data_IF_457743440682
#
_entry.id   IF_457743440682
#
_cell.length_a   1.000
_cell.length_b   1.000
_cell.length_c   1.000
_cell.angle_alpha   90.00
_cell.angle_beta   90.00
_cell.angle_gamma   90.00
#
_symmetry.space_group_name_H-M   'P 1'
#
loop_
_entity.id
_entity.type
_entity.pdbx_description
1 polymer ?
#
# COMPACT_ATOMS: atom_id res chain seq x y z
N UNK A 1 2.89 15.77 -21.79
CA UNK A 1 1.77 14.90 -22.95
C UNK A 1 2.41 13.83 -22.15
N UNK A 2 1.32 12.93 -21.62
CA UNK A 2 1.23 11.72 -20.37
C UNK A 2 1.59 10.55 -22.21
N UNK A 3 2.08 9.48 -22.20
CA UNK A 3 1.80 8.64 -22.87
C UNK A 3 0.54 8.08 -22.52
N UNK A 4 -0.39 7.81 -23.87
CA UNK A 4 -1.47 7.24 -23.65
C UNK A 4 -1.78 5.69 -23.12
N UNK A 5 -2.18 5.72 -21.87
CA UNK A 5 -1.26 4.63 -21.26
C UNK A 5 -3.19 3.88 -21.53
N UNK A 6 -3.13 2.62 -22.26
CA UNK A 6 -4.58 2.31 -22.43
C UNK A 6 -5.13 1.23 -21.18
N UNK A 7 -4.46 1.94 -20.19
CA UNK A 7 -4.59 1.41 -18.40
C UNK A 7 -6.46 2.19 -18.16
N UNK A 8 -7.07 1.03 -17.92
CA UNK A 8 -8.51 1.79 -17.10
C UNK A 8 -8.48 1.87 -15.95
N UNK A 9 -8.21 3.36 -15.42
CA UNK A 9 -8.31 3.27 -13.89
C UNK A 9 -9.11 2.83 -12.93
N UNK A 10 -9.80 3.13 -11.97
CA UNK A 10 -10.74 3.13 -11.21
C UNK A 10 -12.10 3.79 -11.61
N UNK A 11 -11.48 4.85 -11.51
CA UNK A 11 -12.18 6.04 -11.94
C UNK A 11 -13.42 5.49 -13.08
N UNK A 12 -12.39 5.10 -14.37
CA UNK A 12 -12.68 4.62 -15.74
C UNK A 12 -13.58 3.83 -15.51
N UNK A 13 -13.49 2.42 -14.65
CA UNK A 13 -14.46 1.62 -14.36
C UNK A 13 -15.65 1.73 -13.61
N UNK A 14 -15.25 2.82 -12.82
CA UNK A 14 -17.01 3.53 -11.97
C UNK A 14 -17.67 4.48 -13.06
N UNK A 15 -17.02 4.84 -14.04
CA UNK A 15 -17.66 5.56 -15.13
C UNK A 15 -18.27 4.52 -16.16
N UNK A 16 -17.79 3.87 -16.41
CA UNK A 16 -18.59 2.89 -17.09
C UNK A 16 -19.67 1.66 -17.05
N UNK A 17 -19.22 1.94 -15.40
CA UNK A 17 -20.36 1.27 -14.76
C UNK A 17 -21.55 2.17 -14.57
N UNK A 18 -21.25 3.08 -14.19
CA UNK A 18 -22.27 4.51 -14.51
C UNK A 18 -23.01 4.35 -15.11
N UNK A 19 -22.92 4.61 -16.37
CA UNK A 19 -23.49 4.77 -17.72
C UNK A 19 -23.66 3.96 -18.44
N UNK A 20 -23.70 2.38 -17.84
CA UNK A 20 -24.61 1.07 -17.87
C UNK A 20 -25.23 0.61 -17.18
N UNK A 21 -25.40 1.17 -15.88
CA UNK A 21 -26.21 0.75 -14.93
C UNK A 21 -27.28 2.61 -14.80
N UNK A 22 -27.14 3.52 -15.97
CA UNK A 22 -28.01 4.56 -16.22
C UNK A 22 -28.05 5.31 -14.70
N UNK A 23 -26.60 5.63 -13.80
CA UNK A 23 -26.24 6.48 -12.80
C UNK A 23 -25.74 6.99 -12.91
N UNK A 24 -25.07 7.19 -14.10
CA UNK A 24 -23.91 8.40 -14.18
C UNK A 24 -24.56 9.89 -14.33
N UNK A 25 -23.64 10.69 -13.73
CA UNK A 25 -24.09 12.47 -13.22
C UNK A 25 -23.55 13.06 -14.73
N UNK A 26 -24.41 13.88 -14.85
CA UNK A 26 -24.42 14.50 -16.24
C UNK A 26 -24.70 16.10 -15.86
N UNK A 27 -24.31 16.44 -15.14
CA UNK A 27 -24.27 17.96 -14.23
C UNK A 27 -25.56 18.04 -13.71
N UNK A 28 -25.54 19.17 -13.50
CA UNK A 28 -26.65 20.00 -12.65
C UNK A 28 -27.88 20.11 -13.67
N UNK A 29 -27.77 20.35 -15.13
CA UNK A 29 -28.81 20.60 -16.13
C UNK A 29 -29.24 19.48 -16.97
N UNK A 30 -28.07 18.15 -16.80
CA UNK A 30 -28.32 17.06 -17.85
C UNK A 30 -27.61 16.84 -18.93
N UNK A 31 -26.98 18.30 -18.97
CA UNK A 31 -26.11 18.68 -20.68
C UNK A 31 -24.42 18.42 -20.54
N UNK A 32 -24.40 17.83 -19.01
CA UNK A 32 -22.64 17.80 -18.90
C UNK A 32 -22.29 15.98 -19.87
N UNK A 33 -21.01 16.11 -19.67
CA UNK A 33 -20.37 14.99 -20.38
C UNK A 33 -20.48 13.99 -18.87
N UNK A 34 -21.14 12.22 -18.92
CA UNK A 34 -21.41 11.41 -18.14
C UNK A 34 -19.85 11.59 -17.41
N UNK A 35 -20.02 11.55 -15.80
CA UNK A 35 -19.02 12.00 -15.11
C UNK A 35 -19.72 10.31 -13.54
N UNK A 36 -18.85 10.19 -12.94
CA UNK A 36 -19.29 9.16 -11.60
C UNK A 36 -20.26 9.73 -11.00
N UNK A 37 -21.07 8.89 -10.02
CA UNK A 37 -22.30 10.17 -9.99
C UNK A 37 -21.40 10.43 -8.52
N UNK A 38 -22.16 11.06 -8.02
CA UNK A 38 -21.64 12.37 -7.23
C UNK A 38 -22.86 12.16 -5.90
N UNK A 39 -23.60 11.45 -6.40
CA UNK A 39 -24.45 10.82 -4.88
C UNK A 39 -24.25 9.38 -4.22
N UNK A 40 -24.13 9.73 -3.05
CA UNK A 40 -23.32 8.88 -1.84
C UNK A 40 -23.66 7.23 -1.95
N UNK A 41 -25.46 7.18 -2.59
CA UNK A 41 -25.96 6.01 -2.79
C UNK A 41 -25.26 5.23 -3.72
N UNK A 42 -25.70 6.10 -4.90
CA UNK A 42 -25.20 5.74 -6.45
C UNK A 42 -23.87 5.32 -6.62
N UNK A 43 -22.94 5.77 -5.88
CA UNK A 43 -21.47 5.59 -5.84
C UNK A 43 -21.34 4.71 -5.04
N UNK A 44 -21.54 4.46 -4.07
CA UNK A 44 -21.76 3.49 -3.45
C UNK A 44 -21.94 1.90 -3.76
N UNK A 45 -22.97 1.79 -4.42
CA UNK A 45 -23.11 0.76 -5.45
C UNK A 45 -22.53 0.13 -6.66
N UNK A 46 -21.97 1.51 -6.95
CA UNK A 46 -21.32 1.29 -8.52
C UNK A 46 -19.66 0.77 -7.26
N UNK A 47 -19.34 0.94 -6.51
CA UNK A 47 -18.18 0.88 -5.86
C UNK A 47 -18.08 -0.96 -5.47
N UNK A 48 -19.35 -1.19 -4.90
CA UNK A 48 -19.59 -2.53 -4.63
C UNK A 48 -19.44 -3.47 -6.09
N UNK A 49 -20.26 -2.96 -7.25
CA UNK A 49 -20.10 -4.02 -8.09
C UNK A 49 -18.86 -3.82 -8.78
N UNK A 50 -17.62 -3.06 -8.93
CA UNK A 50 -16.82 -3.11 -9.18
C UNK A 50 -15.78 -4.00 -8.17
N UNK A 51 -15.84 -3.63 -7.06
CA UNK A 51 -15.16 -4.65 -6.01
C UNK A 51 -15.50 -5.93 -6.10
N UNK A 52 -16.94 -6.05 -6.30
CA UNK A 52 -17.09 -8.10 -6.41
C UNK A 52 -16.86 -8.30 -8.09
N UNK A 53 -17.09 -7.65 -8.66
CA UNK A 53 -16.56 -7.72 -10.09
C UNK A 53 -14.75 -8.29 -10.53
N UNK A 54 -13.86 -7.26 -9.23
CA UNK A 54 -12.82 -8.27 -8.76
C UNK A 54 -12.81 -9.24 -8.21
N UNK A 55 -13.45 -9.03 -7.37
CA UNK A 55 -13.13 -10.51 -6.44
C UNK A 55 -13.92 -11.94 -7.65
N UNK A 56 -14.88 -11.49 -8.50
CA UNK A 56 -15.14 -12.80 -9.04
C UNK A 56 -13.72 -13.10 -9.94
N UNK A 57 -13.23 -12.08 -10.69
CA UNK A 57 -12.01 -12.24 -11.53
C UNK A 57 -11.15 -12.77 -10.41
N UNK A 58 -10.45 -12.88 -9.91
CA UNK A 58 -9.27 -13.34 -8.54
C UNK A 58 -9.94 -14.69 -8.38
N UNK A 59 -11.30 -14.70 -7.85
CA UNK A 59 -11.85 -16.34 -7.41
C UNK A 59 -12.02 -17.29 -8.91
N UNK A 60 -12.36 -16.69 -9.99
CA UNK A 60 -11.60 -17.19 -11.06
C UNK A 60 -10.19 -17.73 -11.85
N UNK A 61 -9.47 -18.20 -10.82
CA UNK A 61 -8.57 -18.75 -11.42
C UNK A 61 -8.06 -20.03 -12.52
N UNK A 62 -7.12 -19.82 -13.20
CA UNK A 62 -6.64 -21.13 -14.04
C UNK A 62 -6.43 -22.18 -13.06
N UNK A 63 -5.92 -23.27 -13.35
CA UNK A 63 -5.60 -24.50 -12.56
C UNK A 63 -4.62 -24.49 -11.69
N UNK A 64 -3.54 -23.37 -11.89
CA UNK A 64 -2.66 -22.98 -11.18
C UNK A 64 -2.53 -21.64 -10.33
N UNK A 65 -3.57 -21.22 -10.31
CA UNK A 65 -3.85 -20.37 -9.53
C UNK A 65 -3.01 -18.75 -10.94
N UNK A 66 -3.59 -17.77 -10.36
CA UNK A 66 -3.02 -16.71 -11.18
C UNK A 66 -1.52 -16.20 -11.02
N UNK A 67 -0.61 -16.41 -12.05
CA UNK A 67 0.63 -16.24 -11.46
C UNK A 67 0.98 -14.67 -11.83
N UNK A 68 0.20 -13.94 -12.02
CA UNK A 68 0.42 -12.23 -11.84
C UNK A 68 0.85 -12.17 -10.44
N UNK A 69 -0.40 -12.87 -9.60
CA UNK A 69 -0.35 -12.69 -8.12
C UNK A 69 1.11 -13.06 -7.13
N UNK A 70 1.68 -13.68 -7.70
CA UNK A 70 3.01 -14.24 -7.70
C UNK A 70 4.07 -13.03 -7.58
N UNK A 71 4.16 -12.02 -6.68
CA UNK A 71 5.02 -11.04 -6.58
C UNK A 71 6.02 -11.37 -5.58
N UNK A 72 7.20 -10.01 -5.26
CA UNK A 72 8.45 -9.97 -4.54
C UNK A 72 8.47 -8.87 -3.87
N UNK A 73 8.36 -8.94 -2.77
CA UNK A 73 8.65 -7.17 -1.92
C UNK A 73 9.84 -7.09 -1.97
N UNK A 74 10.34 -5.82 -1.64
CA UNK A 74 11.80 -5.24 -1.60
C UNK A 74 11.58 -4.81 -0.72
N UNK A 75 11.96 -5.10 1.12
CA UNK A 75 11.62 -4.46 1.93
C UNK A 75 13.85 -4.03 2.04
N UNK A 76 14.19 -2.84 2.31
CA UNK A 76 15.40 -2.20 3.08
C UNK A 76 14.82 -2.32 4.52
N UNK A 77 15.93 -2.90 4.95
CA UNK A 77 16.03 -2.45 6.40
C UNK A 77 17.02 -1.69 6.62
N UNK A 78 16.40 -0.63 8.04
CA UNK A 78 17.40 0.71 8.46
C UNK A 78 18.37 0.27 9.46
N UNK A 79 19.17 1.09 9.40
CA UNK A 79 20.44 0.35 10.04
C UNK A 79 19.44 1.10 11.75
N UNK A 80 19.56 0.28 12.74
CA UNK A 80 18.96 0.69 14.19
C UNK A 80 20.09 1.70 14.75
N UNK A 81 19.14 2.89 15.19
CA UNK A 81 20.17 4.06 15.99
C UNK A 81 19.85 3.59 17.48
N UNK A 82 20.86 3.89 18.04
CA UNK A 82 21.04 4.06 19.56
C UNK A 82 21.34 5.10 20.26
N UNK A 83 20.76 5.43 22.07
CA UNK A 83 20.89 6.86 22.17
C UNK A 83 20.79 7.06 23.58
N UNK A 84 20.82 7.79 23.90
CA UNK A 84 20.54 8.43 26.02
C UNK A 84 20.28 9.35 25.64
N UNK A 85 18.81 9.17 26.73
CA UNK A 85 18.45 10.30 26.45
C UNK A 85 19.07 12.18 27.32
N UNK A 86 19.33 12.86 27.13
CA UNK A 86 19.30 13.90 27.67
C UNK A 86 18.36 15.03 28.75
N UNK A 87 16.97 14.60 28.21
CA UNK A 87 15.46 15.15 28.92
C UNK A 87 14.72 14.56 28.09
N UNK A 88 13.31 14.35 28.66
CA UNK A 88 11.81 14.04 27.81
C UNK A 88 10.99 14.98 29.06
N UNK A 89 9.93 14.17 28.08
CA UNK A 89 8.37 14.46 29.00
C UNK A 89 7.56 13.17 28.46
N UNK A 90 6.22 13.80 29.06
CA UNK A 90 5.67 11.94 28.61
C UNK A 90 5.17 11.68 27.54
N UNK A 91 5.28 12.64 26.49
CA UNK A 91 5.06 12.72 25.06
C UNK A 91 6.56 13.02 24.16
N UNK A 92 7.94 13.40 24.61
CA UNK A 92 8.65 13.63 23.77
C UNK A 92 10.06 12.72 24.16
N UNK A 93 11.44 12.74 23.78
CA UNK A 93 12.49 12.15 24.01
C UNK A 93 13.48 13.00 23.65
N UNK A 94 14.18 13.83 24.07
CA UNK A 94 15.45 14.52 24.02
C UNK A 94 17.28 13.87 23.59
N UNK A 95 17.69 13.78 22.55
CA UNK A 95 18.82 13.58 23.00
C UNK A 95 19.91 14.81 22.45
N UNK A 96 20.35 15.51 22.79
CA UNK A 96 21.20 16.59 22.17
C UNK A 96 22.44 15.77 22.20
N UNK A 97 22.72 14.50 22.23
CA UNK A 97 24.44 14.39 22.23
C UNK A 97 24.60 13.79 20.88
N UNK A 98 23.83 12.60 20.58
CA UNK A 98 24.40 12.15 19.03
C UNK A 98 23.03 11.94 17.98
N UNK A 99 22.70 13.44 17.87
CA UNK A 99 21.12 13.48 16.96
C UNK A 99 22.12 14.74 15.73
N UNK A 100 21.81 14.46 14.60
CA UNK A 100 22.14 15.51 13.19
C UNK A 100 20.70 15.04 11.82
N UNK A 101 20.51 14.30 12.66
CA UNK A 101 19.56 13.65 11.30
C UNK A 101 18.63 14.93 10.76
N UNK A 102 18.29 14.86 9.66
CA UNK A 102 17.11 15.74 8.86
C UNK A 102 15.83 16.18 9.69
N UNK A 103 15.03 17.15 9.76
CA UNK A 103 14.13 17.49 10.52
C UNK A 103 12.85 15.83 9.62
N UNK A 104 12.35 15.18 10.15
CA UNK A 104 11.14 14.44 10.05
C UNK A 104 11.79 13.09 9.66
N UNK A 105 12.85 12.59 9.43
CA UNK A 105 13.70 11.56 9.43
C UNK A 105 12.95 10.23 10.29
N UNK A 106 12.74 10.57 11.49
CA UNK A 106 12.08 9.67 12.09
C UNK A 106 10.99 8.80 12.25
N UNK A 107 9.76 9.86 11.29
CA UNK A 107 8.49 9.65 11.55
C UNK A 107 8.41 8.10 10.82
N UNK A 108 7.31 7.58 11.92
CA UNK A 108 6.95 6.00 11.37
C UNK A 108 7.85 5.55 12.24
N UNK A 109 8.85 5.62 12.70
CA UNK A 109 10.02 4.78 13.47
C UNK A 109 9.34 4.12 14.55
N UNK A 110 9.89 2.89 15.36
CA UNK A 110 9.43 2.28 16.57
C UNK A 110 10.62 2.57 17.82
N UNK A 111 10.41 3.50 18.66
CA UNK A 111 11.07 4.14 19.46
C UNK A 111 11.02 2.81 20.58
N UNK A 112 12.09 2.55 21.43
CA UNK A 112 11.84 0.93 22.78
C UNK A 112 12.71 1.67 24.06
N UNK A 113 12.73 1.34 24.72
CA UNK A 113 13.35 1.78 25.92
C UNK A 113 14.42 0.85 26.30
N UNK A 114 15.51 0.44 25.94
CA UNK A 114 16.42 -0.85 26.28
C UNK A 114 17.27 -0.43 27.85
N UNK A 115 17.17 0.21 28.54
CA UNK A 115 17.52 0.46 30.06
C UNK A 115 17.33 1.47 30.42
N UNK A 116 16.72 1.78 31.73
CA UNK A 116 16.74 3.25 32.33
C UNK A 116 15.32 3.16 33.17
N UNK A 117 14.60 4.80 33.15
CA UNK A 117 13.45 5.18 33.11
C UNK A 117 12.68 5.02 32.01
N UNK A 118 11.52 3.82 32.07
CA UNK A 118 10.66 3.40 31.08
C UNK A 118 11.20 2.15 30.32
N UNK A 119 12.27 1.44 30.90
CA UNK A 119 12.88 0.00 29.93
C UNK A 119 11.96 -1.00 29.85
N UNK A 120 11.99 -1.39 28.57
CA UNK A 120 10.53 -2.21 27.65
C UNK A 120 9.66 -1.25 27.72
N UNK A 121 9.57 0.01 27.62
CA UNK A 121 8.43 0.73 27.07
C UNK A 121 8.75 0.85 25.83
N UNK A 122 8.28 1.39 24.90
CA UNK A 122 8.05 1.49 23.53
C UNK A 122 6.79 2.81 22.97
N UNK A 123 7.48 3.17 21.94
CA UNK A 123 6.45 4.85 20.95
C UNK A 123 6.60 4.35 20.00
N UNK A 124 5.60 4.74 18.81
CA UNK A 124 5.81 5.56 17.75
C UNK A 124 6.03 6.84 17.33
N UNK A 125 7.55 7.41 16.64
CA UNK A 125 7.91 8.39 16.41
C UNK A 125 6.69 9.34 15.57
N UNK A 126 6.19 10.57 15.55
CA UNK A 126 4.89 10.69 15.21
C UNK A 126 5.82 12.06 14.23
N UNK A 127 7.25 12.75 14.89
CA UNK A 127 8.25 13.90 14.63
C UNK A 127 9.38 13.62 15.27
N UNK A 128 10.29 14.16 14.61
CA UNK A 128 11.53 14.57 14.93
C UNK A 128 12.01 15.99 14.38
N UNK A 129 12.57 17.02 15.72
CA UNK A 129 13.09 18.18 15.21
C UNK A 129 14.69 18.13 15.36
N UNK A 130 15.28 18.43 13.98
CA UNK A 130 16.94 18.47 14.46
C UNK A 130 17.38 19.84 15.51
N UNK A 131 16.34 21.04 15.11
CA UNK A 131 16.63 22.08 15.65
C UNK A 131 16.92 22.18 17.14
N UNK A 132 16.52 20.63 17.74
CA UNK A 132 16.25 20.68 19.44
C UNK A 132 16.39 19.11 19.65
N UNK A 133 17.20 18.30 18.70
CA UNK A 133 16.77 16.85 18.69
C UNK A 133 15.89 15.89 19.68
N UNK A 134 14.40 16.63 19.21
CA UNK A 134 13.71 16.21 19.93
C UNK A 134 12.25 14.95 19.20
N UNK A 135 12.81 13.73 19.79
CA UNK A 135 11.47 12.72 19.09
C UNK A 135 10.25 13.28 20.08
N UNK A 136 9.36 13.27 18.95
CA UNK A 136 8.13 13.00 19.90
C UNK A 136 7.53 12.36 18.97
N UNK A 137 6.15 11.79 20.32
CA UNK A 137 5.20 10.61 19.72
C UNK A 137 4.13 10.54 20.25
N UNK A 138 2.90 10.01 19.63
CA UNK A 138 1.63 10.39 20.10
C UNK A 138 1.80 8.97 21.18
N UNK A 139 0.57 9.55 22.20
CA UNK A 139 -0.02 9.13 23.48
C UNK A 139 1.15 8.54 24.57
N UNK A 140 2.67 9.15 24.20
CA UNK A 140 3.47 8.98 25.06
C UNK A 140 4.49 7.21 24.71
N UNK A 141 4.89 6.98 25.95
CA UNK A 141 5.23 5.53 26.11
C UNK A 141 4.58 4.24 26.37
N UNK A 142 4.59 3.05 26.13
CA UNK A 142 3.43 2.32 26.03
C UNK A 142 2.71 2.21 27.56
N UNK A 143 3.98 2.18 28.96
CA UNK A 143 3.20 2.08 30.13
C UNK A 143 2.84 3.82 30.90
N UNK A 144 2.89 4.88 29.76
CA UNK A 144 3.19 6.35 30.58
C UNK A 144 4.57 6.97 31.40
N UNK A 145 5.78 6.01 31.18
CA UNK A 145 6.89 6.57 31.89
C UNK A 145 7.34 7.80 31.17
N UNK A 146 7.78 8.96 31.89
CA UNK A 146 8.89 9.90 31.12
C UNK A 146 10.28 9.87 30.96
N UNK A 147 10.45 9.99 29.88
CA UNK A 147 12.16 9.13 29.34
C UNK A 147 12.78 10.20 30.23
N UNK A 148 14.01 9.85 30.89
CA UNK A 148 14.77 10.91 32.08
C UNK A 148 16.39 10.75 31.23
N UNK A 149 17.73 11.41 31.84
CA UNK A 149 18.74 11.14 31.44
C UNK A 149 19.51 9.53 31.90
N UNK A 150 18.77 8.47 32.20
CA UNK A 150 19.14 7.05 32.30
C UNK A 150 18.40 6.36 31.80
N UNK A 151 17.50 7.35 30.30
CA UNK A 151 16.75 6.14 29.54
C UNK A 151 18.04 6.16 28.24
N UNK A 152 18.58 4.77 28.13
CA UNK A 152 18.89 4.51 27.16
C UNK A 152 17.80 3.40 26.21
N UNK A 153 17.95 3.89 24.76
CA UNK A 153 16.28 3.68 24.07
C UNK A 153 17.32 3.52 22.55
N UNK A 154 16.71 2.55 21.91
CA UNK A 154 16.98 2.33 20.31
C UNK A 154 15.70 2.68 19.67
N UNK A 155 16.03 3.17 18.20
CA UNK A 155 14.76 3.44 17.26
C UNK A 155 15.19 2.34 15.64
N UNK A 156 14.16 1.78 15.76
CA UNK A 156 14.02 0.79 15.02
C UNK A 156 12.92 0.96 13.56
N UNK A 157 13.25 0.80 12.14
CA UNK A 157 12.04 1.39 11.13
C UNK A 157 11.40 0.46 11.04
N UNK A 158 10.02 0.72 11.29
CA UNK A 158 9.13 -0.03 10.83
C UNK A 158 9.26 -0.98 9.68
N UNK A 159 8.97 -2.24 9.49
CA UNK A 159 9.41 -2.94 8.15
C UNK A 159 7.90 -3.30 7.70
N UNK A 160 7.07 -2.57 6.99
CA UNK A 160 6.09 -2.78 7.10
C UNK A 160 6.06 -3.52 5.47
N UNK A 161 5.19 -4.30 5.03
CA UNK A 161 4.63 -5.16 4.04
C UNK A 161 4.28 -4.19 3.06
N UNK A 162 3.95 -4.82 1.56
CA UNK A 162 2.66 -4.14 0.95
C UNK A 162 1.58 -4.24 1.32
N UNK A 163 0.82 -3.10 0.41
CA UNK A 163 -0.98 -3.16 1.22
C UNK A 163 -1.69 -5.18 0.72
N UNK A 164 -0.85 -5.00 -0.27
CA UNK A 164 -1.42 -6.40 -1.29
C UNK A 164 -1.18 -7.98 -0.64
N UNK A 165 0.01 -7.47 0.77
CA UNK A 165 0.45 -8.74 1.87
C UNK A 165 -0.65 -9.11 2.63
N UNK A 166 -1.18 -10.33 2.73
CA UNK A 166 -1.80 -11.12 3.01
C UNK A 166 -1.40 -11.69 4.62
N UNK A 167 -0.41 -12.11 4.81
CA UNK A 167 0.52 -12.70 5.79
C UNK A 167 1.28 -14.50 5.39
N UNK A 168 0.70 -14.39 3.72
CA UNK A 168 1.28 -15.51 3.23
C UNK A 168 2.55 -15.37 2.28
N UNK A 169 3.70 -16.16 2.92
CA UNK A 169 4.79 -15.64 2.25
C UNK A 169 4.84 -17.34 0.83
N UNK A 170 5.13 -17.12 -0.02
CA UNK A 170 5.59 -17.99 -0.87
C UNK A 170 7.15 -18.44 -0.98
N UNK A 171 7.25 -18.66 -0.19
CA UNK A 171 8.38 -19.43 -0.38
C UNK A 171 9.68 -18.61 1.13
N UNK A 172 11.39 -19.32 0.64
CA UNK A 172 11.99 -18.59 0.97
C UNK A 172 12.48 -16.87 1.41
N UNK A 173 12.45 -16.34 2.42
CA UNK A 173 12.86 -14.70 2.68
C UNK A 173 14.11 -15.06 2.20
N UNK A 174 14.69 -14.14 1.00
CA UNK A 174 16.03 -13.93 0.88
C UNK A 174 16.86 -12.94 0.81
N UNK A 175 17.94 -12.23 1.22
CA UNK A 175 18.70 -11.37 0.66
C UNK A 175 18.97 -11.05 -0.72
N UNK A 176 18.63 -9.70 -1.26
CA UNK A 176 18.56 -8.97 -2.68
C UNK A 176 19.88 -9.48 -3.50
N UNK A 177 20.32 -9.43 -4.20
CA UNK A 177 21.27 -10.02 -5.15
C UNK A 177 22.83 -8.54 -4.90
N UNK A 178 24.27 -9.18 -4.92
CA UNK A 178 24.89 -8.24 -4.79
C UNK A 178 25.10 -8.03 -2.96
N UNK A 179 24.26 -8.41 -1.96
CA UNK A 179 24.38 -8.12 -0.75
C UNK A 179 25.24 -8.86 -0.05
N UNK A 180 26.08 -9.89 -0.53
CA UNK A 180 27.35 -10.51 -0.02
C UNK A 180 26.98 -11.59 1.30
N UNK A 181 25.33 -11.57 0.91
CA UNK A 181 24.68 -12.27 2.13
C UNK A 181 23.69 -13.56 1.00
N UNK A 182 24.30 -14.47 0.97
CA UNK A 182 23.50 -15.90 0.23
C UNK A 182 22.76 -16.73 0.64
N UNK A 183 22.41 -16.20 2.45
CA UNK A 183 21.36 -17.22 2.99
C UNK A 183 20.57 -16.22 3.07
N UNK A 184 19.21 -17.53 2.94
CA UNK A 184 17.82 -17.55 3.42
C UNK A 184 17.99 -17.51 4.65
N UNK A 185 16.24 -16.54 5.11
CA UNK A 185 16.45 -16.15 6.32
C UNK A 185 15.14 -16.98 7.00
N UNK A 186 15.17 -17.61 7.92
CA UNK A 186 14.55 -19.10 8.14
C UNK A 186 13.06 -17.96 8.97
N UNK A 187 11.88 -18.08 8.70
CA UNK A 187 10.42 -17.75 8.99
C UNK A 187 10.13 -17.98 10.42
N UNK A 188 10.18 -17.85 11.58
CA UNK A 188 10.56 -18.14 12.84
C UNK A 188 8.78 -17.47 13.76
N UNK A 189 8.71 -17.68 14.85
CA UNK A 189 7.53 -17.04 15.64
C UNK A 189 8.02 -15.90 15.97
N UNK A 190 7.26 -14.91 16.23
CA UNK A 190 7.83 -13.71 16.89
C UNK A 190 8.06 -13.70 18.35
N UNK A 191 7.81 -14.94 19.04
CA UNK A 191 7.93 -14.87 20.32
C UNK A 191 9.55 -15.43 20.72
N UNK A 192 10.16 -16.39 19.27
CA UNK A 192 11.54 -16.18 19.48
C UNK A 192 12.54 -15.28 19.14
N UNK A 193 11.83 -14.35 18.21
CA UNK A 193 12.50 -12.96 18.04
C UNK A 193 12.42 -12.32 18.95
N UNK A 194 11.42 -12.06 19.63
CA UNK A 194 11.69 -11.00 21.04
C UNK A 194 12.75 -11.72 22.01
N UNK A 195 12.37 -13.25 22.49
CA UNK A 195 13.58 -13.87 23.29
C UNK A 195 14.83 -13.31 22.61
N UNK A 196 15.26 -13.92 21.68
CA UNK A 196 16.28 -13.40 21.41
C UNK A 196 16.88 -11.93 21.42
N UNK A 197 15.92 -11.16 21.07
CA UNK A 197 16.37 -9.65 21.46
C UNK A 197 16.13 -9.45 22.19
N UNK A 198 15.92 -9.84 23.69
CA UNK A 198 15.58 -9.80 25.04
C UNK A 198 17.36 -10.05 25.73
N UNK A 199 17.93 -11.03 25.21
CA UNK A 199 18.96 -11.52 25.94
C UNK A 199 20.17 -11.06 25.33
N UNK A 200 20.10 -10.36 24.29
CA UNK A 200 21.39 -9.27 23.85
C UNK A 200 21.07 -8.82 23.05
N UNK A 201 21.50 -7.11 22.73
CA UNK A 201 21.83 -6.47 22.04
C UNK A 201 22.70 -7.05 20.66
N UNK A 202 22.58 -7.61 20.29
CA UNK A 202 23.66 -7.99 18.79
C UNK A 202 22.98 -7.76 18.32
N UNK A 203 24.04 -6.79 17.38
CA UNK A 203 24.12 -6.36 15.84
C UNK A 203 24.42 -6.88 15.13
N UNK A 204 24.20 -7.51 13.76
CA UNK A 204 24.48 -8.29 12.78
C UNK A 204 23.60 -8.71 12.06
N UNK A 205 23.81 -9.07 10.92
CA UNK A 205 23.08 -9.54 9.59
C UNK A 205 22.22 -10.80 10.43
N UNK A 206 20.44 -10.30 10.06
CA UNK A 206 19.42 -10.85 10.53
C UNK A 206 19.53 -12.38 9.72
N UNK A 207 19.66 -13.81 10.96
CA UNK A 207 19.00 -14.73 10.17
C UNK A 207 17.80 -15.48 10.10
N UNK A 208 17.03 -15.10 11.03
CA UNK A 208 15.45 -15.29 10.96
C UNK A 208 14.84 -14.38 11.07
N UNK A 209 13.42 -14.16 10.40
CA UNK A 209 12.49 -13.17 10.31
C UNK A 209 11.10 -13.51 10.72
N UNK A 210 10.39 -12.75 11.82
CA UNK A 210 8.96 -12.79 12.09
C UNK A 210 7.99 -11.72 11.09
N UNK A 211 6.85 -12.49 10.65
CA UNK A 211 6.01 -11.43 10.25
C UNK A 211 5.09 -11.72 10.73
N UNK A 212 4.39 -10.61 11.12
CA UNK A 212 2.84 -10.16 12.15
C UNK A 212 2.38 -9.24 11.31
N UNK A 213 1.13 -9.12 11.96
CA UNK A 213 -0.40 -8.04 11.57
C UNK A 213 0.43 -7.44 12.39
N UNK A 214 0.54 -5.84 11.75
CA UNK A 214 1.06 -4.50 11.96
C UNK A 214 -0.31 -3.56 12.78
N UNK A 215 0.20 -3.35 14.09
CA UNK A 215 -0.76 -2.77 14.93
C UNK A 215 -0.38 -1.26 15.27
N UNK A 216 -0.62 -0.49 14.66
CA UNK A 216 -0.10 1.20 14.23
C UNK A 216 -0.17 1.81 16.18
N UNK A 217 -0.80 1.62 17.00
CA UNK A 217 -1.10 1.34 18.42
C UNK A 217 -1.95 1.27 19.04
N UNK A 218 -2.22 0.82 20.68
CA UNK A 218 -3.19 0.40 21.25
C UNK A 218 -4.31 1.47 21.46
N UNK A 219 -5.41 1.20 20.07
CA UNK A 219 -6.42 2.19 19.97
C UNK A 219 -6.79 2.31 18.92
N UNK A 220 -6.19 2.66 17.47
CA UNK A 220 -6.57 2.86 15.99
C UNK A 220 -7.04 0.94 15.34
N UNK A 221 -8.20 1.17 14.78
CA UNK A 221 -8.58 -0.22 14.27
C UNK A 221 -7.83 0.19 13.09
N UNK A 222 -6.15 -0.45 13.10
CA UNK A 222 -5.34 -0.39 12.12
C UNK A 222 -5.59 -1.16 11.04
N UNK A 223 -5.17 -0.49 9.52
CA UNK A 223 -5.86 -0.99 8.14
C UNK A 223 -4.74 -2.33 8.42
N UNK A 224 -5.54 -3.75 7.29
CA UNK A 224 -5.14 -4.68 7.36
C UNK A 224 -3.20 -4.71 7.26
N UNK A 225 -2.50 -4.45 7.52
CA UNK A 225 -0.88 -4.23 7.73
C UNK A 225 -0.20 -4.93 8.30
N UNK A 226 0.84 -5.79 7.69
CA UNK A 226 1.85 -6.47 8.18
C UNK A 226 3.38 -5.95 8.40
N UNK A 227 3.61 -6.73 9.18
CA UNK A 227 5.41 -6.03 9.17
C UNK A 227 6.26 -7.16 9.69
N UNK A 228 7.54 -7.19 8.97
CA UNK A 228 8.54 -7.72 9.09
C UNK A 228 9.27 -7.58 10.42
N UNK A 229 9.67 -8.89 11.34
CA UNK A 229 10.67 -8.08 12.20
C UNK A 229 11.91 -9.06 12.15
N UNK A 230 12.83 -8.95 12.45
CA UNK A 230 14.21 -9.57 12.52
C UNK A 230 14.89 -9.80 13.45
N UNK A 231 15.70 -10.92 13.67
CA UNK A 231 16.26 -11.58 15.53
C UNK A 231 17.19 -10.22 15.15
N UNK A 232 18.27 -10.21 14.96
CA UNK A 232 19.10 -9.01 15.20
C UNK A 232 19.11 -7.31 14.32
N UNK A 233 19.22 -6.05 15.55
CA UNK A 233 19.69 -5.17 15.11
C UNK A 233 20.10 -4.82 14.32
N UNK A 234 19.52 -4.42 12.69
CA UNK A 234 20.61 -3.86 11.35
C UNK A 234 21.47 -3.05 11.80
N UNK A 235 22.73 -3.78 11.03
CA UNK A 235 23.90 -2.49 11.38
C UNK A 235 24.07 -2.28 9.99
N UNK A 236 23.64 -2.74 8.95
CA UNK A 236 23.31 -2.11 7.47
C UNK A 236 22.67 -1.98 6.77
N UNK A 237 22.11 -0.71 5.85
CA UNK A 237 21.19 -0.93 4.92
C UNK A 237 21.51 -1.87 4.29
N UNK A 238 20.31 -3.47 4.45
CA UNK A 238 20.38 -4.38 3.58
C UNK A 238 18.64 -4.61 2.80
N UNK A 239 18.78 -4.97 1.63
CA UNK A 239 17.40 -5.21 0.76
C UNK A 239 17.19 -6.65 1.38
N UNK A 240 15.34 -6.81 1.72
CA UNK A 240 15.36 -8.53 1.61
C UNK A 240 13.97 -8.80 0.67
N UNK A 241 14.28 -9.71 -0.03
CA UNK A 241 13.35 -10.44 -1.16
C UNK A 241 12.25 -11.21 -0.68
N UNK A 242 10.70 -10.91 -0.58
CA UNK A 242 9.71 -11.35 0.38
C UNK A 242 9.08 -11.74 -1.04
N UNK A 243 8.91 -12.74 -0.94
CA UNK A 243 7.87 -13.53 -2.38
C UNK A 243 6.47 -13.85 -1.34
N UNK A 244 5.77 -13.59 -2.45
CA UNK A 244 4.24 -13.41 -1.51
C UNK A 244 2.94 -13.55 -2.96
N UNK A 245 2.21 -13.96 -2.29
CA UNK A 245 0.67 -13.83 -3.21
C UNK A 245 0.00 -12.54 -2.89
N UNK A 246 -0.25 -11.72 -3.71
CA UNK A 246 -0.85 -10.50 -3.70
C UNK A 246 -2.57 -10.85 -3.67
N UNK A 247 -2.81 -10.47 -2.76
CA UNK A 247 -4.44 -9.81 -2.71
C UNK A 247 -5.06 -8.48 -2.69
N UNK A 248 -6.24 -8.53 -3.72
CA UNK A 248 -7.37 -7.74 -3.69
C UNK A 248 -8.00 -6.93 -2.20
N UNK A 249 -7.84 -6.34 -1.93
CA UNK A 249 -8.26 -5.98 -0.95
C UNK A 249 -9.45 -4.97 -1.08
N UNK A 250 -9.56 -3.96 -1.65
CA UNK A 250 -10.81 -3.35 -2.36
C UNK A 250 -10.25 -2.00 -2.98
N UNK A 251 -10.78 -1.21 -4.11
CA UNK A 251 -10.48 -0.32 -4.45
C UNK A 251 -11.45 1.23 -4.08
N UNK A 252 -10.80 2.38 -3.68
CA UNK A 252 -11.88 3.33 -3.35
C UNK A 252 -11.42 4.71 -4.33
N UNK A 253 -12.66 5.64 -3.86
CA UNK A 253 -12.65 6.48 -4.28
C UNK A 253 -13.87 7.46 -4.32
N UNK A 254 -13.89 8.25 -3.66
CA UNK A 254 -14.51 9.12 -2.80
C UNK A 254 -15.11 10.64 -4.82
N UNK A 255 -16.41 11.00 -4.52
CA UNK A 255 -16.67 12.18 -4.96
C UNK A 255 -17.42 12.95 -4.14
N UNK A 256 -17.61 14.16 -4.97
CA UNK A 256 -17.90 15.75 -3.99
C UNK A 256 -18.21 16.56 -5.01
N UNK A 257 -19.16 17.53 -4.61
CA UNK A 257 -18.99 18.80 -5.17
C UNK A 257 -18.67 19.81 -4.08
N UNK A 258 -17.33 20.89 -4.47
CA UNK A 258 -16.80 21.85 -3.58
C UNK A 258 -18.52 22.67 -3.10
N UNK A 259 -17.97 23.33 -1.77
CA UNK A 259 -18.47 24.23 -1.89
C UNK A 259 -18.14 25.42 -1.98
N UNK A 260 -16.74 25.72 -1.67
CA UNK A 260 -15.75 26.54 -2.00
C UNK A 260 -14.38 26.05 -2.07
N UNK A 261 -13.47 27.33 -2.06
CA UNK A 261 -12.33 26.69 -2.14
C UNK A 261 -11.65 27.87 -2.29
N UNK A 262 -10.04 27.53 -2.26
CA UNK A 262 -8.59 28.53 -2.61
C UNK A 262 -7.52 27.92 -3.31
N UNK A 263 -6.57 28.91 -3.30
CA UNK A 263 -5.49 28.20 -4.02
C UNK A 263 -4.96 27.20 -3.44
N UNK A 264 -4.95 26.56 -2.38
CA UNK A 264 -4.16 25.56 -1.24
C UNK A 264 -5.56 24.46 -0.85
N UNK A 265 -6.87 25.04 -1.14
CA UNK A 265 -7.45 24.58 -0.28
C UNK A 265 -8.77 24.22 -0.96
N UNK A 266 -9.45 22.82 -0.73
CA UNK A 266 -11.21 23.07 -1.38
C UNK A 266 -11.42 22.27 -0.07
N UNK A 267 -12.86 22.99 -0.30
CA UNK A 267 -13.88 22.56 0.92
C UNK A 267 -15.56 21.90 0.58
N UNK A 268 -15.84 21.02 0.92
CA UNK A 268 -16.93 19.96 0.82
C UNK A 268 -17.63 19.46 2.14
N UNK A 269 -18.76 20.93 2.25
CA UNK A 269 -18.89 20.66 4.34
C UNK A 269 -19.63 19.77 4.32
N UNK A 270 -20.39 18.94 3.48
CA UNK A 270 -21.27 17.18 3.36
C UNK A 270 -20.58 16.37 3.77
N UNK A 271 -19.40 16.32 3.63
CA UNK A 271 -18.58 15.24 4.34
C UNK A 271 -18.40 15.37 5.52
N UNK A 272 -18.16 13.82 6.08
CA UNK A 272 -18.20 13.80 7.53
C UNK A 272 -16.90 12.50 8.18
N UNK A 273 -16.01 12.09 7.49
CA UNK A 273 -14.81 11.31 7.57
C UNK A 273 -14.19 12.04 8.50
N UNK A 274 -13.27 11.15 9.46
CA UNK A 274 -12.48 11.65 10.47
C UNK A 274 -11.19 12.19 9.89
N UNK A 275 -10.81 12.84 10.59
CA UNK A 275 -9.61 13.58 10.38
C UNK A 275 -8.64 13.19 9.68
N UNK A 276 -7.54 13.49 9.15
CA UNK A 276 -6.89 12.99 8.35
C UNK A 276 -6.72 11.65 7.58
N UNK A 277 -8.15 11.43 7.02
CA UNK A 277 -9.15 10.15 6.66
C UNK A 277 -7.97 10.13 4.98
N UNK A 278 -8.44 11.26 4.48
CA UNK A 278 -7.39 11.70 3.11
C UNK A 278 -6.24 11.86 3.06
N UNK A 279 -5.17 11.88 3.87
CA UNK A 279 -3.76 12.18 3.68
C UNK A 279 -2.89 11.05 2.60
N UNK A 280 -2.17 11.42 1.91
CA UNK A 280 -2.14 11.28 0.62
C UNK A 280 -2.79 10.76 -0.29
N UNK A 281 -4.08 10.77 -0.26
CA UNK A 281 -4.99 10.95 -1.48
C UNK A 281 -4.19 11.52 -2.82
N UNK A 282 -5.12 11.34 -3.56
CA UNK A 282 -4.98 12.06 -5.01
C UNK A 282 -6.10 12.87 -5.20
N UNK A 283 -6.80 14.00 -5.38
CA UNK A 283 -7.59 14.93 -5.69
C UNK A 283 -7.18 15.27 -7.24
N UNK A 284 -8.29 15.17 -7.69
CA UNK A 284 -8.77 15.29 -9.25
C UNK A 284 -10.17 15.93 -9.76
N UNK A 285 -9.67 17.14 -10.36
CA UNK A 285 -11.10 18.16 -10.57
C UNK A 285 -11.42 17.35 -11.77
N UNK A 286 -12.89 16.95 -11.59
CA UNK A 286 -13.86 16.42 -13.26
C UNK A 286 -14.56 17.84 -13.90
N UNK A 287 -15.27 18.59 -13.36
CA UNK A 287 -16.28 19.35 -13.66
C UNK A 287 -15.77 20.76 -12.88
N UNK A 288 -16.04 21.92 -13.59
CA UNK A 288 -16.27 23.43 -12.86
C UNK A 288 -14.83 24.04 -13.14
N UNK A 289 -14.40 25.02 -12.48
CA UNK A 289 -12.70 25.58 -12.02
C UNK A 289 -11.66 24.86 -11.92
N UNK A 290 -10.75 24.45 -12.80
CA UNK A 290 -9.57 23.57 -12.51
C UNK A 290 -9.61 22.63 -13.28
N UNK A 291 -10.77 22.14 -14.43
CA UNK A 291 -10.90 21.01 -14.66
C UNK A 291 -9.94 20.10 -15.14
N UNK A 292 -9.71 19.41 -14.99
CA UNK A 292 -8.28 18.52 -15.29
C UNK A 292 -7.02 18.32 -14.32
N UNK A 293 -7.13 19.69 -13.39
CA UNK A 293 -5.77 19.61 -12.66
C UNK A 293 -6.54 18.52 -10.99
N UNK A 294 -4.92 18.49 -10.69
CA UNK A 294 -5.05 17.47 -9.77
C UNK A 294 -4.03 18.10 -8.98
N UNK A 295 -4.30 17.75 -7.12
CA UNK A 295 -3.39 17.68 -6.47
C UNK A 295 -2.93 16.33 -5.46
N UNK A 296 -2.22 16.48 -4.44
CA UNK A 296 -2.24 15.35 -3.47
C UNK A 296 -2.50 16.32 -2.38
N UNK A 297 -3.45 15.42 -1.39
CA UNK A 297 -3.67 16.05 -0.30
C UNK A 297 -2.55 16.14 1.21
N UNK A 298 -1.49 16.24 0.51
CA UNK A 298 0.19 16.41 1.48
C UNK A 298 -0.46 16.80 3.24
N UNK A 299 -1.57 17.86 3.71
CA UNK A 299 -1.04 17.80 4.91
C UNK A 299 -2.00 17.29 6.08
N UNK A 300 -3.64 17.69 5.52
CA UNK A 300 -4.86 17.44 6.43
C UNK A 300 -5.95 17.77 5.62
N UNK A 301 -7.08 16.79 5.87
CA UNK A 301 -8.11 16.47 6.19
C UNK A 301 -9.22 17.11 7.25
N UNK A 302 -9.39 18.04 7.29
CA UNK A 302 -10.00 18.63 8.31
C UNK A 302 -11.94 18.11 8.62
N UNK A 303 -11.81 17.22 8.97
CA UNK A 303 -13.64 16.38 9.16
C UNK A 303 -14.53 16.87 9.34
N UNK A 304 -14.16 17.89 10.36
CA UNK A 304 -14.97 18.96 11.00
C UNK A 304 -15.54 19.90 10.13
N UNK A 305 -15.21 20.48 9.01
CA UNK A 305 -14.75 20.92 7.93
C UNK A 305 -15.37 20.80 6.73
N UNK A 306 -15.25 19.67 6.60
CA UNK A 306 -14.52 18.92 5.19
C UNK A 306 -13.80 19.94 4.62
N UNK A 307 -12.55 20.35 4.90
CA UNK A 307 -11.52 21.02 4.07
C UNK A 307 -10.73 20.21 4.01
N UNK A 308 -10.21 19.83 2.31
CA UNK A 308 -9.03 19.42 1.82
C UNK A 308 -7.67 20.37 1.93
N UNK A 309 -6.52 20.27 2.53
CA UNK A 309 -5.51 20.80 2.28
C UNK A 309 -4.23 20.25 1.04
N UNK A 310 -4.26 21.07 0.59
CA UNK A 310 -2.67 20.72 -0.15
C UNK A 310 -1.99 22.10 -0.91
N UNK A 311 -0.81 21.49 -1.57
CA UNK A 311 0.33 22.98 -1.91
C UNK A 311 -0.48 23.67 -2.70
N UNK A 312 -0.93 23.06 -4.01
CA UNK A 312 -1.46 23.66 -4.93
C UNK A 312 -2.08 22.67 -6.20
N UNK A 313 -3.76 23.25 -6.61
CA UNK A 313 -3.58 22.63 -7.78
C UNK A 313 -2.41 22.41 -9.24
N UNK A 314 -2.58 21.78 -9.65
CA UNK A 314 -1.61 21.24 -10.78
C UNK A 314 -1.30 22.59 -12.05
N UNK A 315 -2.32 23.25 -12.27
CA UNK A 315 -2.85 24.37 -12.94
C UNK A 315 -2.66 26.13 -12.39
N UNK A 316 -2.89 25.83 -11.09
CA UNK A 316 -2.88 26.65 -9.87
C UNK A 316 -4.36 27.48 -9.87
N UNK A 317 -5.30 26.61 -10.23
CA UNK A 317 -6.74 27.35 -10.23
C UNK A 317 -6.91 27.34 -8.85
N UNK A 318 -7.99 28.17 -8.18
CA UNK A 318 -8.90 28.30 -6.67
C UNK A 318 -10.26 27.25 -7.60
N UNK A 319 -10.41 25.81 -6.72
CA UNK A 319 -11.57 25.83 -6.72
C UNK A 319 -13.02 26.66 -6.09
N UNK A 320 -13.93 26.39 -6.72
CA UNK A 320 -15.24 27.49 -6.10
C UNK A 320 -16.62 26.17 -6.04
N UNK A 321 -17.54 26.93 -5.84
CA UNK A 321 -18.56 26.00 -5.93
C UNK A 321 -19.16 25.23 -6.82
N UNK A 322 -18.31 25.60 -8.09
CA UNK A 322 -19.09 24.61 -9.79
C UNK A 322 -17.96 23.58 -9.19
N UNK A 323 -17.02 23.18 -8.41
CA UNK A 323 -15.85 22.34 -8.73
C UNK A 323 -16.40 20.81 -8.43
N UNK A 324 -16.42 19.90 -9.46
CA UNK A 324 -16.59 18.75 -9.27
C UNK A 324 -16.01 18.17 -8.97
N UNK A 325 -15.36 17.29 -8.25
CA UNK A 325 -14.09 16.47 -8.08
C UNK A 325 -13.91 15.06 -7.61
N UNK A 326 -13.11 14.16 -7.60
CA UNK A 326 -13.14 12.93 -6.88
C UNK A 326 -11.73 13.01 -6.49
N UNK A 327 -11.30 12.00 -5.47
CA UNK A 327 -10.61 11.74 -4.43
C UNK A 327 -9.90 10.22 -4.36
N UNK A 328 -9.16 9.62 -4.57
CA UNK A 328 -8.74 7.93 -4.89
C UNK A 328 -7.27 8.20 -3.84
N UNK A 329 -6.86 7.13 -2.92
CA UNK A 329 -5.83 6.36 -2.93
C UNK A 329 -4.31 6.99 -3.90
N UNK A 330 -3.26 6.83 -3.62
CA UNK A 330 -2.15 7.47 -4.48
C UNK A 330 -2.05 5.98 -5.30
N UNK A 331 -2.26 4.77 -4.57
CA UNK A 331 -2.22 3.50 -5.14
C UNK A 331 -3.11 3.02 -5.55
N UNK A 332 -4.73 3.57 -6.19
CA UNK A 332 -6.09 2.89 -6.80
C UNK A 332 -6.19 2.35 -7.55
N UNK A 333 -5.21 1.29 -8.16
CA UNK A 333 -4.89 0.43 -9.30
C UNK A 333 -5.05 -0.80 -8.91
N UNK A 334 -5.90 -1.50 -9.98
CA UNK A 334 -6.13 -3.04 -9.66
C UNK A 334 -5.24 -4.10 -9.62
N UNK A 335 -4.14 -4.99 -9.54
CA UNK A 335 -2.92 -5.88 -8.82
C UNK A 335 -2.73 -6.43 -10.29
N UNK A 336 -3.79 -6.50 -11.34
CA UNK A 336 -3.52 -7.74 -12.27
C UNK A 336 -2.76 -7.08 -13.26
N UNK A 337 -2.82 -5.67 -13.28
CA UNK A 337 -1.96 -4.61 -14.39
C UNK A 337 -2.65 -4.87 -15.63
N UNK A 338 -2.36 -3.40 -16.33
CA UNK A 338 -2.77 -3.17 -17.98
C UNK A 338 -3.68 -4.20 -18.82
N UNK A 339 -3.05 -5.32 -18.63
CA UNK A 339 -3.64 -6.40 -19.87
C UNK A 339 -4.55 -7.03 -19.01
N UNK A 340 -5.60 -7.18 -18.19
CA UNK A 340 -6.63 -7.52 -17.52
C UNK A 340 -7.90 -6.10 -17.49
N UNK A 341 -7.10 -5.56 -18.14
CA UNK A 341 -8.68 -4.27 -17.80
C UNK A 341 -9.73 -4.65 -18.59
N UNK A 342 -9.67 -4.91 -19.85
CA UNK A 342 -10.99 -6.12 -20.07
C UNK A 342 -11.66 -6.64 -19.85
N UNK A 343 -10.30 -7.64 -19.31
CA UNK A 343 -11.23 -9.15 -18.62
C UNK A 343 -12.29 -8.80 -17.59
N UNK A 344 -11.12 -7.43 -16.61
CA UNK A 344 -11.66 -6.99 -15.30
C UNK A 344 -12.97 -6.25 -15.34
N UNK A 345 -13.20 -5.70 -16.68
CA UNK A 345 -14.39 -4.40 -17.43
C UNK A 345 -15.41 -5.82 -17.07
N UNK A 346 -15.47 -6.70 -18.35
CA UNK A 346 -16.41 -7.83 -18.65
C UNK A 346 -17.10 -8.43 -17.31
N UNK A 347 -15.83 -8.58 -16.04
CA UNK A 347 -16.31 -9.32 -14.80
C UNK A 347 -17.03 -8.18 -13.81
N UNK A 348 -16.76 -6.70 -13.88
CA UNK A 348 -17.80 -6.15 -13.59
C UNK A 348 -18.71 -5.53 -14.17
N UNK A 349 -18.76 -5.78 -15.57
CA UNK A 349 -20.25 -6.34 -15.97
C UNK A 349 -21.56 -7.19 -15.85
N UNK A 350 -20.32 -8.64 -15.91
CA UNK A 350 -21.37 -9.61 -15.27
C UNK A 350 -21.72 -9.38 -13.84
N UNK A 351 -21.43 -8.84 -12.73
CA UNK A 351 -21.60 -8.07 -11.64
C UNK A 351 -22.23 -7.36 -11.50
N UNK A 352 -22.92 -6.36 -12.37
CA UNK A 352 -23.57 -5.21 -12.57
C UNK A 352 -24.78 -6.40 -13.52
N UNK A 353 -24.85 -6.95 -13.99
CA UNK A 353 -25.51 -7.62 -14.41
C UNK A 353 -26.86 -8.94 -13.35
N UNK A 354 -26.12 -8.98 -12.05
CA UNK A 354 -26.73 -9.64 -11.18
C UNK A 354 -27.02 -9.00 -10.33
N UNK A 355 -26.61 -7.72 -9.89
CA UNK A 355 -26.90 -6.74 -9.10
C UNK A 355 -28.24 -5.83 -9.55
N UNK A 356 -28.26 -5.48 -10.95
CA UNK A 356 -29.36 -4.74 -11.45
C UNK A 356 -30.19 -5.51 -12.40
N UNK A 357 -31.30 -6.06 -12.46
CA UNK A 357 -32.78 -6.66 -12.70
C UNK A 357 -32.35 -5.73 -14.25
N UNK A 358 -32.26 -4.61 -14.54
CA UNK A 358 -32.65 -3.60 -15.79
C UNK A 358 -31.41 -3.91 -16.79
N UNK A 359 -30.24 -4.90 -16.66
CA UNK A 359 -28.97 -5.23 -17.68
C UNK A 359 -29.37 -6.27 -17.38
N UNK A 360 -29.62 -6.53 -19.03
CA UNK A 360 -29.52 -8.13 -19.75
C UNK A 360 -29.16 -8.43 -20.31
N UNK A 361 -27.89 -8.32 -20.88
CA UNK A 361 -26.64 -8.45 -22.06
C UNK A 361 -26.13 -9.49 -22.42
N UNK A 362 -26.05 -10.53 -21.45
CA UNK A 362 -25.20 -11.27 -21.50
C UNK A 362 -23.65 -11.30 -21.08
N UNK A 363 -23.47 -10.43 -19.85
CA UNK A 363 -22.03 -9.86 -19.86
C UNK A 363 -21.73 -11.11 -19.04
N UNK A 364 -22.58 -12.09 -18.34
CA UNK A 364 -21.96 -13.21 -17.75
C UNK A 364 -21.30 -14.25 -18.89
N UNK A 365 -22.05 -14.60 -19.79
CA UNK A 365 -21.77 -15.18 -20.73
C UNK A 365 -20.21 -15.03 -21.42
N UNK A 366 -20.23 -13.68 -21.72
CA UNK A 366 -18.86 -13.12 -22.55
C UNK A 366 -18.14 -13.21 -21.59
N UNK A 367 -17.51 -13.05 -19.86
CA UNK A 367 -17.02 -12.87 -19.01
C UNK A 367 -16.02 -14.36 -19.42
N UNK A 368 -17.25 -15.63 -19.10
CA UNK A 368 -16.85 -16.88 -19.12
C UNK A 368 -16.18 -17.34 -20.20
N UNK A 369 -16.62 -16.85 -21.14
CA UNK A 369 -16.53 -17.80 -22.35
C UNK A 369 -15.33 -17.39 -23.41
N UNK A 370 -15.46 -15.92 -23.73
CA UNK A 370 -14.11 -15.13 -23.91
C UNK A 370 -13.58 -14.36 -23.61
N UNK A 371 -14.10 -13.97 -22.41
CA UNK A 371 -12.59 -12.71 -21.39
C UNK A 371 -11.65 -13.60 -20.56
N UNK A 372 -12.86 -14.32 -19.55
CA UNK A 372 -11.91 -15.13 -18.63
C UNK A 372 -10.31 -16.59 -19.34
N UNK A 373 -11.06 -16.97 -20.37
CA UNK A 373 -9.93 -18.02 -21.15
C UNK A 373 -8.97 -17.01 -22.14
N UNK A 374 -8.98 -16.13 -22.12
CA UNK A 374 -8.23 -14.86 -22.64
C UNK A 374 -7.38 -14.41 -21.50
N UNK A 375 -7.65 -14.50 -20.30
CA UNK A 375 -6.80 -13.60 -19.17
C UNK A 375 -5.78 -14.67 -18.89
N UNK A 376 -6.61 -16.19 -18.94
CA UNK A 376 -5.77 -17.39 -18.75
C UNK A 376 -4.38 -17.39 -19.50
N UNK A 377 -4.81 -17.40 -20.95
CA UNK A 377 -3.93 -16.82 -22.05
C UNK A 377 -3.04 -16.10 -21.79
N UNK A 378 -3.02 -15.13 -21.54
CA UNK A 378 -2.53 -13.66 -21.07
C UNK A 378 -1.62 -13.58 -20.13
N UNK A 379 -1.84 -14.46 -18.62
CA UNK A 379 -0.95 -14.56 -17.49
C UNK A 379 -0.33 -16.25 -17.94
N UNK A 380 -0.76 -17.15 -18.56
CA UNK A 380 0.26 -17.90 -19.09
C UNK A 380 1.60 -17.50 -19.81
N UNK A 381 1.37 -16.65 -20.67
CA UNK A 381 2.39 -15.51 -20.86
C UNK A 381 3.14 -14.57 -20.64
N UNK A 382 3.09 -13.81 -19.27
CA UNK A 382 3.33 -13.09 -18.19
C UNK A 382 4.21 -13.89 -17.89
N UNK A 383 4.52 -15.05 -17.94
CA UNK A 383 6.28 -15.66 -17.41
C UNK A 383 7.24 -15.05 -18.41
N UNK A 384 8.49 -14.90 -17.86
CA UNK A 384 9.74 -15.22 -18.51
C UNK A 384 10.12 -15.91 -18.98
N UNK A 385 9.78 -16.51 -20.22
CA UNK A 385 10.51 -17.98 -20.73
C UNK A 385 11.67 -18.18 -20.61
N UNK A 386 11.66 -18.95 -19.38
CA UNK A 386 13.27 -19.74 -19.05
C UNK A 386 13.65 -19.57 -20.49
N UNK A 387 14.33 -18.74 -21.06
CA UNK A 387 15.38 -18.47 -22.32
C UNK A 387 16.24 -19.78 -22.33
N UNK A 388 15.46 -20.57 -22.79
CA UNK A 388 16.15 -21.71 -22.98
C UNK A 388 17.04 -22.32 -21.99
N UNK A 389 16.35 -23.65 -20.77
CA UNK A 389 17.16 -24.25 -20.05
C UNK A 389 17.91 -24.98 -20.78
N UNK A 390 19.36 -24.99 -20.22
CA UNK A 390 20.22 -26.15 -21.12
C UNK A 390 19.87 -27.01 -21.01
N UNK A 391 19.94 -27.81 -22.52
CA UNK A 391 19.78 -29.08 -23.41
C UNK A 391 21.01 -29.68 -21.90
N UNK A 392 20.18 -30.74 -21.15
CA UNK A 392 21.31 -31.94 -20.51
C UNK A 392 21.70 -32.72 -21.78
N UNK A 393 23.10 -31.93 -22.06
CA UNK A 393 23.74 -32.78 -22.74
C UNK A 393 24.04 -34.25 -22.04
N UNK A 394 22.95 -35.01 -22.30
CA UNK A 394 22.90 -36.32 -22.45
C UNK A 394 24.45 -36.69 -23.12
N UNK A 395 25.47 -36.67 -21.83
CA UNK A 395 26.26 -37.46 -22.69
C UNK A 395 26.43 -39.08 -22.63
N UNK A 396 25.64 -39.52 -23.93
CA UNK A 396 25.67 -40.72 -24.33
C UNK A 396 26.85 -41.20 -23.76
N UNK A 397 27.21 -42.13 -22.72
CA UNK A 397 28.54 -42.96 -22.37
C UNK A 397 28.77 -43.96 -23.81
N UNK A 398 29.27 -43.73 -24.94
CA UNK A 398 29.18 -45.12 -26.04
C UNK A 398 30.28 -45.70 -24.61
N UNK A 399 30.17 -46.57 -24.18
CA UNK A 399 30.87 -47.94 -23.25
C UNK A 399 31.30 -48.77 -24.62
N UNK A 400 32.32 -48.98 -25.38
CA UNK A 400 33.03 -50.20 -25.83
C UNK A 400 33.03 -50.37 -27.16
N UNK A 401 34.07 -49.81 -27.90
CA UNK A 401 34.78 -50.51 -28.65
C UNK A 401 35.95 -50.46 -28.11
N UNK A 402 35.98 -51.95 -27.49
CA UNK A 402 37.24 -52.47 -27.04
C UNK A 402 37.49 -54.02 -27.77
N UNK A 403 37.98 -54.17 -29.07
CA UNK A 403 38.88 -55.55 -29.82
C UNK A 403 39.41 -56.19 -28.46
N UNK A 404 39.09 -57.20 -28.38
CA UNK A 404 40.48 -58.07 -27.90
C UNK A 404 40.60 -59.58 -29.49
N UNK A 405 41.39 -60.17 -29.59
CA UNK A 405 41.76 -61.52 -30.39
C UNK A 405 42.08 -61.81 -29.43
#
# INVERSE_FOLDING_TARGET
>A
MAEPTSALGFYDLLLRIAEKAGMAYYGSAGQGKAIAPVDVFNLDKCKRIINDGFRLFVASPPAQGWLWQERMAEITLAVTVNGTATSGSSTTLVDTTNRDEDDDYFNDWLLTITAGTGVGESAIITDFDNGTSTLTFSGGLSNGSTPDTTSIYQVEKVNLLPEDFNGEVDGAVTYAASTNHGTELEIVDESLIRAIRADYISSGYPSKVAILPYWPVAGALGTRRWQLITDYATVNADVLNVPYTSHFNKMDCETGIADSGGATTLVDSDRGEADDYFNGWLLTVIAGTGLGETATIDDDYAGSTGTFTFTALSGGSSPDSTTVYYVEPAANLHPAGVKFDNCILQACYAEAEKQIEEINEGAVELYYKVSLPFAYKMDGRSRPRKLRSKRAIVRERTWRNIVQL
#
